data_IF_229378542537
#
_entry.id   IF_229378542537
#
_cell.length_a   1.000
_cell.length_b   1.000
_cell.length_c   1.000
_cell.angle_alpha   90.00
_cell.angle_beta   90.00
_cell.angle_gamma   90.00
#
_symmetry.space_group_name_H-M   'P 1'
#
loop_
_entity.id
_entity.type
_entity.pdbx_description
1 polymer ?
#
# COMPACT_ATOMS: atom_id res chain seq x y z
N UNK A 1 13.89 8.61 -12.58
CA UNK A 1 12.75 8.56 -12.21
C UNK A 1 11.79 8.67 -13.04
N UNK A 2 11.50 9.68 -13.77
CA UNK A 2 10.49 10.02 -15.16
C UNK A 2 10.86 9.35 -16.11
N UNK A 3 12.17 9.26 -16.30
CA UNK A 3 12.70 8.28 -17.12
C UNK A 3 12.54 6.88 -17.58
N UNK A 4 12.52 6.49 -16.47
CA UNK A 4 12.06 4.82 -16.37
C UNK A 4 10.75 4.98 -15.95
N UNK A 5 9.70 6.03 -15.76
CA UNK A 5 8.55 5.69 -15.95
C UNK A 5 7.90 5.95 -17.94
N UNK A 6 8.80 7.00 -18.40
CA UNK A 6 8.12 6.99 -19.62
C UNK A 6 8.70 6.25 -21.23
N UNK A 7 9.06 5.53 -20.46
CA UNK A 7 9.72 4.22 -22.08
C UNK A 7 9.05 2.73 -21.80
N UNK A 8 7.66 2.83 -21.40
CA UNK A 8 6.70 1.86 -21.67
C UNK A 8 7.31 0.57 -20.61
N UNK A 9 8.14 0.67 -19.77
CA UNK A 9 8.54 -0.06 -18.54
C UNK A 9 8.13 -0.34 -17.37
N UNK A 10 7.90 -1.28 -17.04
CA UNK A 10 6.98 -1.70 -15.90
C UNK A 10 7.84 -1.40 -15.17
N UNK A 11 7.64 -0.80 -13.76
CA UNK A 11 8.35 -0.76 -12.24
C UNK A 11 7.57 -1.13 -11.38
N UNK A 12 8.28 -1.79 -10.65
CA UNK A 12 7.59 -2.42 -9.34
C UNK A 12 8.43 -1.32 -8.20
N UNK A 13 7.97 -0.68 -7.49
CA UNK A 13 8.00 -0.46 -5.79
C UNK A 13 7.64 -0.80 -4.76
N UNK A 14 8.55 -0.78 -3.91
CA UNK A 14 8.29 -1.57 -2.57
C UNK A 14 8.60 -0.67 -1.66
N UNK A 15 7.52 -0.31 -0.60
CA UNK A 15 7.79 1.28 0.56
C UNK A 15 6.59 0.62 1.10
N UNK A 16 6.87 1.23 2.63
CA UNK A 16 6.05 1.45 3.58
C UNK A 16 5.24 2.64 3.76
N UNK A 17 5.94 3.79 3.20
CA UNK A 17 5.32 5.13 2.98
C UNK A 17 4.18 5.03 1.96
N UNK A 18 2.54 5.19 2.91
CA UNK A 18 1.73 5.63 1.91
C UNK A 18 1.69 6.28 0.91
N UNK A 19 2.48 7.82 1.53
CA UNK A 19 3.02 8.95 0.55
C UNK A 19 3.24 8.81 -0.36
N UNK A 20 4.39 7.89 -0.70
CA UNK A 20 5.10 7.54 -1.31
C UNK A 20 4.53 6.93 -2.38
N UNK A 21 3.52 5.71 -2.12
CA UNK A 21 3.26 4.88 -3.15
C UNK A 21 2.49 6.00 -3.93
N UNK A 22 1.53 6.83 -2.58
CA UNK A 22 0.31 7.81 -3.50
C UNK A 22 0.81 8.20 -4.78
N UNK A 23 2.34 8.72 -3.95
CA UNK A 23 2.42 9.79 -5.68
C UNK A 23 3.28 9.13 -6.31
N UNK A 24 3.45 7.93 -6.71
CA UNK A 24 4.98 7.53 -7.51
C UNK A 24 4.00 6.34 -8.24
N UNK A 25 2.72 5.38 -7.64
CA UNK A 25 2.22 4.16 -8.17
C UNK A 25 1.14 4.26 -8.61
N UNK A 26 0.05 4.03 -9.74
CA UNK A 26 -0.58 4.48 -10.57
C UNK A 26 -1.65 3.04 -9.92
N UNK A 27 -0.87 2.04 -10.04
CA UNK A 27 -1.85 0.34 -9.43
C UNK A 27 -1.18 -0.01 -8.06
N UNK A 28 -1.35 -0.48 -6.61
CA UNK A 28 -1.16 -1.36 -5.72
C UNK A 28 -1.30 -2.55 -5.38
N UNK A 29 -0.72 -3.29 -4.76
CA UNK A 29 -0.69 -4.48 -4.02
C UNK A 29 -0.91 -4.47 -2.80
N UNK A 30 -1.34 -5.19 -2.16
CA UNK A 30 -1.17 -5.11 -0.59
C UNK A 30 -1.30 -6.22 -0.08
N UNK A 31 -0.50 -6.62 0.63
CA UNK A 31 0.00 -8.08 0.99
C UNK A 31 -0.04 -7.74 2.63
N UNK A 32 -0.76 -8.96 3.28
CA UNK A 32 -0.81 -8.84 4.30
C UNK A 32 -0.75 -10.65 4.91
N UNK A 33 0.48 -10.88 5.67
CA UNK A 33 1.03 -12.30 5.93
C UNK A 33 1.26 -13.35 4.96
N UNK A 34 2.03 -12.49 3.48
CA UNK A 34 2.01 -13.17 2.74
C UNK A 34 1.23 -13.83 1.92
N UNK A 35 -0.24 -13.17 1.84
CA UNK A 35 -1.38 -13.37 1.26
C UNK A 35 -1.91 -11.96 0.54
N UNK A 36 -1.88 -12.01 -1.21
CA UNK A 36 -2.58 -10.76 -1.71
C UNK A 36 -4.14 -10.42 -1.41
N UNK A 37 -4.08 -9.32 -0.05
CA UNK A 37 -5.60 -9.09 0.19
C UNK A 37 -6.15 -8.20 -0.73
N UNK A 38 -5.09 -6.87 -1.41
CA UNK A 38 -6.28 -6.11 -2.45
C UNK A 38 -4.84 -6.22 -3.49
N UNK A 39 -5.52 -6.27 -5.01
CA UNK A 39 -5.26 -5.26 -5.61
C UNK A 39 -5.55 -4.20 -7.25
N UNK A 40 -5.39 -2.88 -6.87
CA UNK A 40 -5.89 -2.04 -7.67
C UNK A 40 -5.70 -0.78 -8.26
N UNK A 41 -6.49 0.53 -8.08
CA UNK A 41 -6.19 2.08 -8.31
C UNK A 41 -5.33 2.04 -7.04
N UNK A 42 -4.43 2.64 -6.78
CA UNK A 42 -4.08 3.25 -5.44
C UNK A 42 -4.83 4.05 -4.75
N UNK A 43 -5.54 5.13 -4.96
CA UNK A 43 -6.26 5.86 -4.30
C UNK A 43 -7.01 4.86 -3.29
N UNK A 44 -7.96 3.85 -3.97
CA UNK A 44 -9.10 2.79 -3.36
C UNK A 44 -8.13 1.97 -2.37
N UNK A 45 -6.80 1.89 -2.82
CA UNK A 45 -6.27 0.51 -2.20
C UNK A 45 -5.91 1.00 -0.99
N UNK A 46 -4.91 2.72 -1.00
CA UNK A 46 -4.49 3.18 0.16
C UNK A 46 -5.37 3.40 1.08
N UNK A 47 -6.43 3.94 0.33
CA UNK A 47 -7.72 4.54 1.37
C UNK A 47 -8.18 3.34 2.50
N UNK A 48 -8.50 1.92 1.98
CA UNK A 48 -8.84 0.69 2.58
C UNK A 48 -7.48 0.39 3.43
N UNK A 49 -6.50 0.22 3.00
CA UNK A 49 -5.08 -0.09 3.99
C UNK A 49 -4.97 0.86 5.26
N UNK A 50 -5.06 2.56 5.14
CA UNK A 50 -5.05 3.39 5.79
C UNK A 50 -6.29 2.94 7.30
N UNK A 51 -7.68 2.27 6.81
CA UNK A 51 -8.81 1.88 7.72
C UNK A 51 -8.38 1.11 8.53
N UNK A 52 -7.37 -0.21 7.75
CA UNK A 52 -7.48 -1.37 8.24
C UNK A 52 -5.93 -1.25 9.28
N UNK A 53 -4.27 -0.38 8.92
CA UNK A 53 -3.80 -0.20 10.33
C UNK A 53 -4.38 0.61 11.04
N UNK A 54 -5.33 1.43 11.15
CA UNK A 54 -5.75 1.83 12.01
C UNK A 54 -6.90 0.93 13.04
N UNK A 55 -7.13 -0.20 12.51
CA UNK A 55 -8.09 -0.70 13.16
C UNK A 55 -7.26 -1.87 13.41
N UNK A 56 -5.88 -2.53 12.89
CA UNK A 56 -5.00 -3.15 13.44
C UNK A 56 -4.09 -2.60 15.15
N UNK A 57 -3.51 -1.32 14.72
CA UNK A 57 -3.32 -0.88 16.06
C UNK A 57 -4.29 -1.18 17.34
N UNK A 58 -5.15 -0.41 17.18
CA UNK A 58 -6.69 -0.40 18.35
C UNK A 58 -6.55 -1.96 18.35
N UNK A 59 -6.09 -2.96 18.16
CA UNK A 59 -6.66 -4.31 18.26
C UNK A 59 -5.39 -4.63 19.10
N UNK A 60 -4.22 -4.55 19.10
CA UNK A 60 -2.99 -4.66 19.87
C UNK A 60 -3.24 -4.21 21.39
N UNK A 61 -3.69 -3.04 20.96
CA UNK A 61 -3.63 -2.11 22.50
C UNK A 61 -4.56 -3.04 23.62
N UNK A 62 -5.35 -3.51 23.21
CA UNK A 62 -5.93 -4.36 23.66
C UNK A 62 -6.06 -5.51 24.28
N UNK A 63 -5.12 -6.37 23.96
CA UNK A 63 -4.59 -7.64 24.19
C UNK A 63 -3.17 -7.66 25.69
N UNK A 64 -2.80 -6.54 25.81
CA UNK A 64 -1.90 -5.95 27.30
C UNK A 64 -2.77 -5.53 27.97
N UNK A 65 -4.38 -5.54 28.11
CA UNK A 65 -5.03 -4.98 29.56
C UNK A 65 -5.85 -5.47 29.93
#
# INVERSE_FOLDING_TARGET
MAELLSGGTTVILVSHSIEQIERMCNKVAWLDHGHLRRLGPTKEVTAEYRKFEKKDAMKADKVEG
#
